data_IF_487835627985
#
_entry.id   IF_487835627985
#
_cell.length_a   1.000
_cell.length_b   1.000
_cell.length_c   1.000
_cell.angle_alpha   90.00
_cell.angle_beta   90.00
_cell.angle_gamma   90.00
#
_symmetry.space_group_name_H-M   'P 1'
#
loop_
_entity.id
_entity.type
_entity.pdbx_description
1 polymer ?
#
# COMPACT_ATOMS: atom_id res chain seq x y z
N UNK A 1 -34.79 4.69 -24.76
CA UNK A 1 -33.41 4.44 -24.42
C UNK A 1 -32.82 6.04 -24.86
N UNK A 2 -32.28 6.17 -23.50
CA UNK A 2 -31.36 7.23 -23.63
C UNK A 2 -30.04 7.25 -23.75
N UNK A 3 -30.25 7.90 -25.42
CA UNK A 3 -28.75 7.62 -25.85
C UNK A 3 -28.69 9.23 -25.62
N UNK A 4 -27.40 9.75 -25.74
CA UNK A 4 -26.81 11.24 -26.08
C UNK A 4 -27.14 11.63 -27.22
N UNK A 5 -27.34 12.49 -28.34
CA UNK A 5 -27.78 12.93 -29.63
C UNK A 5 -25.96 13.46 -29.49
N UNK A 6 -25.73 14.00 -29.04
CA UNK A 6 -24.26 14.94 -29.42
C UNK A 6 -23.54 13.68 -28.80
N UNK A 7 -22.22 14.24 -29.59
CA UNK A 7 -20.56 13.58 -29.45
C UNK A 7 -20.25 13.10 -27.57
N UNK A 8 -19.88 12.21 -27.44
CA UNK A 8 -19.46 12.34 -26.03
C UNK A 8 -17.59 12.63 -26.09
N UNK A 9 -17.32 13.33 -25.26
CA UNK A 9 -15.98 13.85 -24.92
C UNK A 9 -14.74 12.86 -24.36
N UNK A 10 -13.79 12.12 -24.48
CA UNK A 10 -12.84 11.42 -23.69
C UNK A 10 -12.44 12.23 -22.47
N UNK A 11 -12.67 11.57 -21.45
CA UNK A 11 -11.99 12.34 -19.70
C UNK A 11 -11.59 11.40 -18.69
N UNK A 12 -10.28 11.61 -19.03
CA UNK A 12 -9.42 10.80 -18.22
C UNK A 12 -9.26 10.58 -16.73
N UNK A 13 -9.65 11.44 -15.99
CA UNK A 13 -10.12 11.86 -14.80
C UNK A 13 -11.37 11.15 -14.71
N UNK A 14 -12.52 11.37 -14.93
CA UNK A 14 -13.33 10.32 -15.14
C UNK A 14 -13.45 9.11 -15.55
N UNK A 15 -12.49 8.29 -16.26
CA UNK A 15 -11.88 7.34 -16.53
C UNK A 15 -11.45 6.31 -14.89
N UNK A 16 -9.98 7.35 -14.73
CA UNK A 16 -9.39 7.45 -12.83
C UNK A 16 -10.33 7.31 -12.10
N UNK A 17 -11.66 8.39 -11.86
CA UNK A 17 -12.54 8.14 -10.39
C UNK A 17 -12.74 6.34 -10.75
N UNK A 18 -13.68 6.57 -12.07
CA UNK A 18 -14.18 5.24 -12.33
C UNK A 18 -13.76 3.88 -11.96
N UNK A 19 -11.91 3.83 -12.66
CA UNK A 19 -11.26 2.66 -12.06
C UNK A 19 -10.78 2.83 -10.48
N UNK A 20 -10.93 3.66 -9.70
CA UNK A 20 -10.55 3.64 -8.37
C UNK A 20 -12.15 3.33 -7.47
N UNK A 21 -13.14 3.29 -8.15
CA UNK A 21 -14.72 3.32 -7.66
C UNK A 21 -14.46 1.50 -7.82
N UNK A 22 -13.91 1.02 -8.51
CA UNK A 22 -14.33 -0.78 -8.78
C UNK A 22 -13.08 -1.53 -8.05
N UNK A 23 -12.03 -0.35 -8.11
CA UNK A 23 -10.99 -1.48 -7.79
C UNK A 23 -11.14 -1.69 -6.03
N UNK A 24 -12.20 -0.54 -5.36
CA UNK A 24 -12.85 -0.55 -3.86
C UNK A 24 -13.69 -1.51 -3.71
N UNK A 25 -14.34 -1.33 -5.04
CA UNK A 25 -15.96 -2.52 -4.31
C UNK A 25 -15.90 -3.71 -4.78
N UNK A 26 -15.16 -4.03 -5.93
CA UNK A 26 -15.18 -5.27 -6.36
C UNK A 26 -14.59 -6.22 -5.08
N UNK A 27 -14.98 -7.60 -5.60
CA UNK A 27 -14.56 -8.77 -4.52
C UNK A 27 -12.65 -9.13 -5.26
N UNK A 28 -12.55 -9.66 -3.98
CA UNK A 28 -10.69 -10.25 -3.43
C UNK A 28 -10.75 -10.72 -5.16
N UNK A 29 -11.62 -11.84 -5.41
CA UNK A 29 -11.25 -12.73 -6.59
C UNK A 29 -11.31 -12.50 -7.72
N UNK A 30 -12.09 -10.76 -7.83
CA UNK A 30 -11.95 -10.59 -9.48
C UNK A 30 -11.08 -9.33 -9.57
N UNK A 31 -9.98 -8.94 -8.92
CA UNK A 31 -9.27 -7.86 -8.35
C UNK A 31 -7.90 -8.81 -8.69
N UNK A 32 -7.85 -9.83 -7.95
CA UNK A 32 -6.36 -10.46 -7.97
C UNK A 32 -6.13 -11.57 -9.25
N UNK A 33 -7.85 -11.99 -9.74
CA UNK A 33 -7.69 -12.17 -10.94
C UNK A 33 -7.15 -11.19 -12.53
N UNK A 34 -7.69 -10.23 -12.32
CA UNK A 34 -6.96 -9.01 -12.87
C UNK A 34 -5.72 -8.54 -13.07
N UNK A 35 -5.01 -8.53 -11.43
CA UNK A 35 -3.94 -8.84 -11.24
C UNK A 35 -2.81 -9.68 -11.74
N UNK A 36 -3.02 -11.00 -11.74
CA UNK A 36 -2.45 -12.38 -12.03
C UNK A 36 -2.41 -12.10 -14.29
N UNK A 37 -3.36 -11.19 -14.52
CA UNK A 37 -2.95 -11.16 -15.97
C UNK A 37 -2.00 -10.22 -16.06
N UNK A 38 -1.71 -9.42 -14.90
CA UNK A 38 -0.95 -8.16 -15.51
C UNK A 38 0.66 -8.82 -14.63
N UNK A 39 0.82 -10.09 -14.42
CA UNK A 39 2.02 -10.52 -13.99
C UNK A 39 2.18 -10.84 -12.33
N UNK A 40 1.24 -10.54 -11.63
CA UNK A 40 0.72 -10.29 -10.28
C UNK A 40 0.19 -11.30 -9.27
N UNK A 41 0.46 -11.98 -8.95
CA UNK A 41 -0.46 -13.02 -7.90
C UNK A 41 -0.83 -12.65 -5.92
N UNK A 42 -1.90 -12.16 -5.81
CA UNK A 42 -1.74 -11.50 -4.62
C UNK A 42 -1.86 -13.40 -3.45
N UNK A 43 -2.59 -14.02 -4.36
CA UNK A 43 -2.84 -15.24 -3.50
C UNK A 43 -1.88 -16.13 -3.18
N UNK A 44 -0.37 -15.62 -3.30
CA UNK A 44 0.03 -16.49 -2.86
C UNK A 44 0.70 -16.03 -1.12
N UNK A 45 0.41 -14.57 -0.58
CA UNK A 45 0.62 -14.00 0.32
C UNK A 45 -0.29 -14.89 1.23
N UNK A 46 -0.01 -14.75 2.89
CA UNK A 46 -0.74 -15.67 3.88
C UNK A 46 -1.59 -14.32 4.19
N UNK A 47 -1.86 -13.06 4.30
CA UNK A 47 -2.87 -12.06 4.35
C UNK A 47 -3.29 -11.68 3.10
N UNK A 48 -3.57 -11.98 1.67
CA UNK A 48 -3.63 -11.63 0.48
C UNK A 48 -4.76 -10.49 0.77
N UNK A 49 -6.49 -10.76 1.40
CA UNK A 49 -6.92 -10.35 1.82
C UNK A 49 -6.52 -8.95 2.27
N UNK A 50 -6.36 -9.23 3.31
CA UNK A 50 -6.05 -7.82 4.35
C UNK A 50 -5.20 -6.92 3.59
N UNK A 51 -4.66 -7.38 3.14
CA UNK A 51 -3.07 -6.59 1.90
C UNK A 51 -4.17 -5.80 1.16
N UNK A 52 -4.81 -6.25 0.06
CA UNK A 52 -5.36 -5.58 -0.78
C UNK A 52 -6.59 -4.59 -0.14
N UNK A 53 -7.33 -5.10 0.80
CA UNK A 53 -8.20 -3.78 1.21
C UNK A 53 -7.13 -2.97 2.18
N UNK A 54 -6.11 -2.79 2.42
CA UNK A 54 -5.23 -1.86 2.88
C UNK A 54 -4.87 -1.00 1.72
N UNK A 55 -4.66 -1.40 0.38
CA UNK A 55 -3.54 -0.85 -0.51
C UNK A 55 -5.22 -0.34 -1.70
N UNK A 56 -6.38 -0.68 -1.87
CA UNK A 56 -7.26 -0.26 -2.51
C UNK A 56 -7.78 0.87 -2.15
N UNK A 57 -7.97 1.10 -0.87
CA UNK A 57 -8.43 2.53 -0.54
C UNK A 57 -7.66 4.10 -1.27
N UNK A 58 -5.70 3.41 -1.62
CA UNK A 58 -5.49 4.76 -1.96
C UNK A 58 -5.35 4.63 -3.63
N UNK A 59 -5.60 3.65 -3.99
CA UNK A 59 -5.05 2.96 -5.63
C UNK A 59 -6.20 3.93 -6.80
N UNK A 60 -5.66 3.76 -7.60
CA UNK A 60 -6.42 4.61 -8.70
C UNK A 60 -6.55 3.39 -10.48
N UNK A 61 -5.27 3.15 -10.34
CA UNK A 61 -4.76 1.69 -11.13
C UNK A 61 -4.45 0.34 -10.14
N UNK A 62 -4.63 -0.52 -11.36
CA UNK A 62 -4.19 -1.57 -10.62
C UNK A 62 -2.52 -1.88 -10.44
N UNK A 63 -1.73 -0.71 -11.75
CA UNK A 63 -0.52 -0.88 -11.44
C UNK A 63 0.09 0.00 -10.07
N UNK A 64 -0.84 0.93 -9.44
CA UNK A 64 -0.42 1.13 -8.03
C UNK A 64 -0.81 -0.18 -6.82
N UNK A 65 -1.59 -0.50 -7.30
CA UNK A 65 -1.62 -2.06 -5.88
C UNK A 65 -0.38 -2.77 -6.39
N UNK A 66 0.05 -2.91 -7.07
CA UNK A 66 1.02 -4.03 -7.96
C UNK A 66 2.47 -3.15 -6.83
N UNK A 67 2.29 -2.07 -7.05
CA UNK A 67 3.74 -1.27 -7.03
C UNK A 67 3.94 -0.93 -5.22
N UNK A 68 2.77 -0.93 -4.82
CA UNK A 68 2.16 -0.49 -3.57
C UNK A 68 2.71 -2.21 -2.43
N UNK A 69 2.08 -3.18 -3.26
CA UNK A 69 2.29 -4.29 -3.01
C UNK A 69 3.58 -4.60 -2.74
N UNK A 70 4.18 -4.50 -3.75
CA UNK A 70 5.88 -4.98 -3.79
C UNK A 70 6.69 -3.92 -2.93
N UNK A 71 5.84 -2.95 -2.96
CA UNK A 71 7.04 -2.17 -1.33
C UNK A 71 7.05 -2.24 -0.25
N UNK A 72 5.78 -3.53 0.08
CA UNK A 72 5.46 -3.70 1.61
C UNK A 72 6.64 -5.05 1.56
N UNK A 73 6.03 -6.39 0.57
CA UNK A 73 6.50 -7.75 0.73
C UNK A 73 7.93 -8.11 0.28
N UNK A 74 8.51 -7.12 -0.42
CA UNK A 74 9.84 -6.74 -0.83
C UNK A 74 10.82 -5.92 0.08
N UNK A 75 12.14 -6.55 0.89
CA UNK A 75 12.87 -5.35 1.79
C UNK A 75 13.47 -4.82 0.21
N UNK A 76 14.04 -3.55 0.80
CA UNK A 76 13.80 -2.57 0.25
C UNK A 76 15.72 -2.65 -0.41
N UNK A 77 15.85 -2.35 -1.57
CA UNK A 77 17.35 -2.75 -2.00
C UNK A 77 18.04 -1.58 -2.25
N UNK A 78 17.15 -0.09 -2.00
CA UNK A 78 17.92 1.74 -2.02
C UNK A 78 16.97 2.40 -1.35
N UNK A 79 17.25 3.52 -0.63
CA UNK A 79 17.01 4.37 -0.49
C UNK A 79 17.17 5.63 -1.00
N UNK A 80 16.19 6.55 -0.67
CA UNK A 80 16.24 7.87 -1.40
C UNK A 80 17.44 9.01 -0.73
N UNK A 81 18.44 9.28 -0.98
CA UNK A 81 19.07 9.74 -0.69
C UNK A 81 18.69 11.31 -0.31
N UNK A 82 17.92 11.83 -0.72
CA UNK A 82 17.65 12.89 0.18
C UNK A 82 16.90 12.69 1.84
N UNK A 83 15.99 11.36 1.55
CA UNK A 83 15.53 10.80 2.54
C UNK A 83 16.57 10.59 3.73
N UNK A 84 17.35 9.84 2.98
CA UNK A 84 18.91 9.48 4.09
C UNK A 84 19.69 10.83 4.69
N UNK A 85 19.84 11.56 4.36
CA UNK A 85 20.31 13.00 4.14
C UNK A 85 19.42 13.58 5.64
N UNK A 86 18.34 13.50 5.71
CA UNK A 86 17.69 14.21 6.02
C UNK A 86 17.36 13.53 7.39
N UNK A 87 17.24 12.10 7.57
CA UNK A 87 16.81 11.62 8.72
C UNK A 87 17.56 10.21 9.15
N UNK A 88 18.84 9.75 8.55
CA UNK A 88 19.66 8.85 8.61
C UNK A 88 21.35 10.21 9.94
N UNK A 89 20.99 10.03 10.66
CA UNK A 89 22.32 10.52 11.53
C UNK A 89 22.14 9.94 12.68
N UNK A 90 23.24 10.03 13.56
CA UNK A 90 23.94 9.59 14.51
C UNK A 90 22.83 9.57 15.71
N UNK A 91 22.17 10.17 16.25
CA UNK A 91 21.17 10.44 16.94
C UNK A 91 19.74 9.34 16.79
N UNK A 92 19.59 9.74 15.26
CA UNK A 92 18.61 8.73 14.82
C UNK A 92 18.85 7.26 14.53
N UNK A 93 20.08 7.15 14.61
CA UNK A 93 20.57 5.66 14.17
C UNK A 93 20.02 5.13 15.64
N UNK A 94 20.88 5.77 16.83
CA UNK A 94 20.70 5.06 18.31
C UNK A 94 18.88 5.23 18.64
N UNK A 95 18.61 6.01 18.41
CA UNK A 95 17.05 5.74 18.28
C UNK A 95 16.50 4.53 17.35
N UNK A 96 16.79 4.42 15.94
CA UNK A 96 16.53 3.01 15.46
C UNK A 96 16.92 2.01 16.19
N UNK A 97 17.86 1.55 16.30
CA UNK A 97 18.58 0.77 16.99
C UNK A 97 17.30 -0.02 18.23
N UNK A 98 17.59 1.54 19.35
CA UNK A 98 16.90 1.03 20.33
C UNK A 98 15.30 0.55 19.55
N UNK A 99 14.82 1.14 19.23
CA UNK A 99 13.52 0.93 18.72
C UNK A 99 13.14 -0.70 18.01
N UNK A 100 14.04 -0.77 17.50
CA UNK A 100 14.70 -2.04 16.61
C UNK A 100 14.60 -2.99 17.72
N UNK A 101 15.61 -2.65 18.63
CA UNK A 101 15.37 -3.97 19.82
C UNK A 101 14.42 -4.18 20.46
N UNK A 102 13.76 -3.27 20.95
CA UNK A 102 12.17 -3.40 21.60
C UNK A 102 11.11 -4.23 20.74
N UNK A 103 11.13 -3.69 20.08
CA UNK A 103 9.83 -4.29 19.01
C UNK A 103 9.73 -5.74 18.90
N UNK A 104 10.85 -7.02 19.64
CA UNK A 104 10.42 -8.16 19.05
C UNK A 104 9.18 -8.74 20.24
N UNK A 105 8.50 -8.49 20.71
CA UNK A 105 7.36 -9.16 21.34
C UNK A 105 6.30 -8.57 20.73
N UNK A 106 5.70 -8.15 20.05
CA UNK A 106 4.70 -7.71 19.32
C UNK A 106 3.86 -8.94 18.42
N UNK A 107 2.63 -8.12 18.36
CA UNK A 107 2.05 -9.67 17.46
C UNK A 107 0.88 -9.25 16.60
N UNK A 108 -0.01 -8.04 17.38
CA UNK A 108 -1.11 -7.07 16.39
C UNK A 108 -0.87 -6.50 16.03
N UNK A 109 -1.38 -5.69 15.24
CA UNK A 109 -1.06 -4.15 14.79
C UNK A 109 -1.67 -3.05 15.95
N UNK A 110 -2.48 -3.39 16.75
CA UNK A 110 -2.82 -2.49 18.16
C UNK A 110 -1.48 -2.55 18.90
N UNK A 111 -1.08 -4.08 19.32
CA UNK A 111 0.00 -3.61 20.16
C UNK A 111 1.25 -3.21 19.40
N UNK A 112 1.45 -3.07 18.05
CA UNK A 112 2.52 -2.25 17.48
C UNK A 112 2.27 -0.33 17.82
N UNK A 113 1.06 -0.19 17.55
CA UNK A 113 0.33 1.15 18.10
C UNK A 113 0.82 1.47 19.53
N UNK A 114 0.44 0.57 20.08
CA UNK A 114 0.11 0.89 21.71
C UNK A 114 1.83 1.30 22.07
N UNK A 115 2.94 -0.10 21.76
CA UNK A 115 4.29 -0.04 21.93
C UNK A 115 4.68 1.25 21.33
N UNK A 116 4.37 2.04 20.17
CA UNK A 116 5.23 2.84 18.97
C UNK A 116 4.74 4.16 20.05
N UNK A 117 3.83 4.32 20.63
CA UNK A 117 3.42 5.36 21.42
C UNK A 117 4.01 5.50 23.09
N UNK A 118 4.50 4.83 23.33
CA UNK A 118 4.73 4.22 24.26
C UNK A 118 6.48 4.44 24.79
N UNK A 119 6.80 4.18 22.84
CA UNK A 119 8.36 4.51 23.07
C UNK A 119 8.71 5.95 23.03
N UNK A 120 8.04 6.63 21.89
CA UNK A 120 8.07 8.47 21.65
C UNK A 120 7.54 9.19 22.95
N UNK A 121 6.89 8.42 24.17
CA UNK A 121 6.70 9.24 25.41
C UNK A 121 8.18 9.25 26.25
N UNK A 122 9.05 8.46 26.19
CA UNK A 122 10.15 8.40 26.43
C UNK A 122 11.19 8.81 26.63
#
# INVERSE_FOLDING_TARGET
YHINKSASCYNAKKLEWLNAHYIKTLPFEEINRQLKDLGFDLSVYEKAGFLLDLLRERAKTLHDIINSAKSIVNAPQNYDENAVQKFINENNLELLQAFANTLKDQKTGKDFEDFTNDFLEK
#
